data_IF_029960304414
#
_entry.id   IF_029960304414
#
_cell.length_a   1.000
_cell.length_b   1.000
_cell.length_c   1.000
_cell.angle_alpha   90.00
_cell.angle_beta   90.00
_cell.angle_gamma   90.00
#
_symmetry.space_group_name_H-M   'P 1'
#
loop_
_entity.id
_entity.type
_entity.pdbx_description
1 polymer ?
#
# COMPACT_ATOMS: atom_id res chain seq x y z
N UNK A 1 -3.74 14.51 15.88
CA UNK A 1 -2.82 13.59 15.70
C UNK A 1 -2.52 12.63 14.58
N UNK A 2 -3.59 11.53 15.06
CA UNK A 2 -3.37 10.69 14.09
C UNK A 2 -4.22 11.01 13.17
N UNK A 3 -4.99 11.83 12.88
CA UNK A 3 -5.76 12.13 12.07
C UNK A 3 -4.86 12.47 10.67
N UNK A 4 -3.70 13.48 11.01
CA UNK A 4 -2.68 14.03 10.13
C UNK A 4 -1.68 12.71 9.79
N UNK A 5 -1.35 11.79 10.64
CA UNK A 5 -0.84 10.30 9.96
C UNK A 5 -2.06 9.67 8.91
N UNK A 6 -2.96 9.65 9.34
CA UNK A 6 -3.98 9.40 7.90
C UNK A 6 -3.84 10.17 6.97
N UNK A 7 -3.99 10.89 7.29
CA UNK A 7 -3.86 12.21 5.79
C UNK A 7 -2.66 12.09 5.24
N UNK A 8 -1.95 11.98 5.57
CA UNK A 8 -0.28 11.83 4.81
C UNK A 8 -0.10 10.62 4.33
N UNK A 9 -0.60 9.36 5.06
CA UNK A 9 -0.95 8.05 4.54
C UNK A 9 -1.64 7.91 3.56
N UNK A 10 -2.48 8.89 3.39
CA UNK A 10 -3.57 8.78 1.79
C UNK A 10 -2.86 9.40 1.04
N UNK A 11 -2.26 10.75 1.25
CA UNK A 11 -1.60 11.22 0.23
C UNK A 11 -0.60 10.61 -0.61
N UNK A 12 0.52 9.72 0.17
CA UNK A 12 1.09 8.72 -0.50
C UNK A 12 0.73 7.82 -1.36
N UNK A 13 0.04 7.28 -0.95
CA UNK A 13 -1.20 6.14 -1.61
C UNK A 13 -1.50 7.47 -2.80
N UNK A 14 -2.04 8.41 -2.71
CA UNK A 14 -2.63 8.98 -4.24
C UNK A 14 -1.06 8.94 -4.91
N UNK A 15 0.28 9.97 -4.12
CA UNK A 15 1.27 9.61 -5.32
C UNK A 15 1.39 8.43 -5.86
N UNK A 16 1.45 6.97 -5.25
CA UNK A 16 1.91 5.78 -5.39
C UNK A 16 0.84 5.89 -6.82
N UNK A 17 -0.41 5.72 -6.67
CA UNK A 17 -1.16 5.48 -7.53
C UNK A 17 -1.21 6.46 -9.18
N UNK A 18 -0.88 7.72 -8.63
CA UNK A 18 -0.58 8.31 -9.92
C UNK A 18 0.77 7.86 -10.93
N UNK A 19 1.48 7.29 -9.54
CA UNK A 19 2.89 6.41 -10.56
C UNK A 19 2.47 5.05 -11.25
N UNK A 20 1.58 4.35 -10.52
CA UNK A 20 1.45 2.91 -11.02
C UNK A 20 0.37 3.42 -12.14
N UNK A 21 -0.21 4.22 -12.52
CA UNK A 21 -1.71 4.16 -13.30
C UNK A 21 -1.26 4.55 -14.33
N UNK A 22 -0.29 5.90 -14.25
CA UNK A 22 0.14 6.38 -15.81
C UNK A 22 2.11 5.50 -16.39
N UNK A 23 2.95 5.11 -15.48
CA UNK A 23 4.26 4.68 -15.76
C UNK A 23 4.04 3.41 -15.09
N UNK A 24 3.67 2.24 -15.31
CA UNK A 24 3.35 0.89 -14.70
C UNK A 24 4.51 0.10 -14.63
N UNK A 25 4.96 0.48 -15.87
CA UNK A 25 6.50 -0.68 -16.59
C UNK A 25 7.03 0.15 -15.26
N UNK A 26 7.54 1.09 -15.15
CA UNK A 26 8.40 2.24 -14.72
C UNK A 26 7.88 1.52 -13.06
N UNK A 27 7.21 2.05 -12.63
CA UNK A 27 7.00 1.41 -11.35
C UNK A 27 6.61 -0.07 -10.82
N UNK A 28 6.81 -0.79 -11.63
CA UNK A 28 6.59 -2.18 -11.35
C UNK A 28 8.19 -2.25 -11.32
N UNK A 29 9.24 -1.97 -12.07
CA UNK A 29 10.94 -1.57 -11.88
C UNK A 29 11.30 -1.42 -10.53
N UNK A 30 10.75 -0.18 -10.41
CA UNK A 30 10.92 0.49 -9.46
C UNK A 30 10.38 -0.14 -7.79
N UNK A 31 9.04 -1.18 -7.71
CA UNK A 31 9.09 -2.31 -6.91
C UNK A 31 9.85 -3.58 -6.90
N UNK A 32 10.05 -4.23 -8.17
CA UNK A 32 10.91 -5.23 -8.04
C UNK A 32 12.44 -4.77 -7.53
N UNK A 33 12.99 -3.33 -7.60
CA UNK A 33 14.26 -3.16 -7.23
C UNK A 33 14.01 -2.91 -5.57
N UNK A 34 12.92 -2.07 -5.04
CA UNK A 34 12.67 -1.79 -3.65
C UNK A 34 12.82 -3.66 -3.01
N UNK A 35 12.02 -4.59 -3.85
CA UNK A 35 11.34 -5.99 -2.99
C UNK A 35 13.35 -6.67 -3.34
N UNK A 36 14.07 -6.65 -4.10
CA UNK A 36 15.32 -7.14 -3.86
C UNK A 36 16.11 -6.78 -3.92
N UNK A 37 16.19 -5.19 -2.81
CA UNK A 37 16.85 -4.80 -1.75
C UNK A 37 17.08 -4.97 -0.57
N UNK A 38 18.32 -4.93 0.03
CA UNK A 38 18.57 -5.36 1.75
C UNK A 38 17.55 -4.85 2.53
N UNK A 39 17.12 -3.47 2.40
CA UNK A 39 16.28 -3.07 3.12
C UNK A 39 14.49 -3.19 3.10
N UNK A 40 14.12 -4.13 2.52
CA UNK A 40 12.87 -4.53 1.89
C UNK A 40 12.08 -4.88 3.31
N UNK A 41 12.80 -5.78 4.31
CA UNK A 41 12.70 -6.42 5.49
C UNK A 41 11.64 -4.86 6.07
N UNK A 42 12.38 -3.90 5.93
CA UNK A 42 12.23 -2.33 6.90
C UNK A 42 10.64 -2.19 6.04
N UNK A 43 10.20 -2.13 5.18
CA UNK A 43 9.05 -2.11 4.41
C UNK A 43 8.04 -2.94 5.56
N UNK A 44 8.02 -4.27 5.97
CA UNK A 44 7.27 -4.88 6.36
C UNK A 44 7.02 -4.39 8.16
N UNK A 45 7.81 -3.56 8.64
CA UNK A 45 8.25 -3.04 10.01
C UNK A 45 7.41 -1.41 9.80
N UNK A 46 7.54 -0.87 8.58
CA UNK A 46 6.88 0.34 8.08
C UNK A 46 5.18 0.07 8.22
N UNK A 47 4.65 -1.14 7.57
CA UNK A 47 3.49 -1.67 7.24
C UNK A 47 2.70 -2.23 8.91
N UNK A 48 3.46 -2.57 9.40
CA UNK A 48 3.14 -2.76 10.70
C UNK A 48 2.29 -1.88 11.79
N UNK A 49 3.49 -1.08 11.56
CA UNK A 49 3.19 0.56 12.49
C UNK A 49 2.30 1.79 11.76
N UNK A 50 2.26 1.11 10.25
CA UNK A 50 1.13 2.44 10.08
C UNK A 50 -0.19 1.02 10.17
N UNK A 51 -0.42 -0.17 10.33
CA UNK A 51 -1.06 -0.53 9.80
C UNK A 51 -1.80 -0.53 11.60
N UNK A 52 -1.06 -0.75 12.60
CA UNK A 52 -1.50 -0.32 14.06
C UNK A 52 -2.06 1.20 14.24
N UNK A 53 -1.53 1.95 14.02
CA UNK A 53 -1.81 3.42 14.08
C UNK A 53 -3.36 3.97 13.09
N UNK A 54 -3.12 2.96 11.85
CA UNK A 54 -5.03 2.95 11.78
C UNK A 54 -5.77 2.20 12.18
N UNK A 55 -5.59 0.81 13.13
CA UNK A 55 -6.44 0.23 13.90
C UNK A 55 -6.94 0.50 15.16
N UNK A 56 -6.10 1.83 15.46
CA UNK A 56 -6.75 2.52 16.30
C UNK A 56 -7.62 4.20 16.43
N UNK A 57 -7.65 3.90 15.03
CA UNK A 57 -8.14 5.45 14.67
C UNK A 57 -9.69 5.06 15.01
N UNK A 58 -9.88 6.85 15.65
CA UNK A 58 -12.03 6.50 16.25
C UNK A 58 -12.65 7.73 15.52
N UNK A 59 -11.85 8.02 14.22
CA UNK A 59 -13.02 9.39 13.52
C UNK A 59 -13.80 8.59 13.10
N UNK A 60 -14.45 9.36 11.86
CA UNK A 60 -15.57 8.79 10.72
C UNK A 60 -15.02 7.76 10.37
N UNK A 61 -15.57 6.65 9.93
CA UNK A 61 -15.59 5.09 8.99
C UNK A 61 -14.44 4.36 9.83
N UNK A 62 -13.92 4.59 11.13
CA UNK A 62 -13.28 3.84 11.94
C UNK A 62 -13.37 2.26 12.18
N UNK A 63 -14.63 2.37 11.75
CA UNK A 63 -14.74 0.49 11.77
C UNK A 63 -14.43 0.08 9.97
N UNK A 64 -14.34 0.96 9.36
CA UNK A 64 -13.84 0.29 7.85
C UNK A 64 -11.91 0.73 7.97
N UNK A 65 -11.48 1.56 8.66
CA UNK A 65 -10.17 1.82 8.49
C UNK A 65 -9.42 0.99 9.65
N UNK A 66 -10.16 0.48 10.41
CA UNK A 66 -10.03 -0.60 11.69
C UNK A 66 -9.44 -2.29 10.99
N UNK A 67 -10.24 -2.36 9.90
CA UNK A 67 -10.06 -3.43 8.91
C UNK A 67 -8.73 -3.49 8.39
N UNK A 68 -8.65 -2.38 7.25
CA UNK A 68 -7.37 -1.84 6.30
C UNK A 68 -6.36 -2.29 7.21
N UNK A 69 -6.40 -1.54 8.17
CA UNK A 69 -4.95 -1.24 9.16
C UNK A 69 -4.57 -2.91 10.21
N UNK A 70 -6.00 -3.32 9.85
CA UNK A 70 -5.73 -5.12 10.20
C UNK A 70 -4.89 -5.64 9.05
N UNK A 71 -5.17 -5.49 7.91
CA UNK A 71 -4.58 -6.55 6.99
C UNK A 71 -3.69 -6.32 6.45
N UNK A 72 -3.00 -4.57 6.61
CA UNK A 72 -2.06 -4.03 6.33
C UNK A 72 -0.92 -4.59 7.57
N UNK A 73 -1.24 -4.44 8.90
CA UNK A 73 -0.57 -4.95 9.55
C UNK A 73 0.11 -5.97 9.72
N UNK A 74 -1.20 -7.08 9.39
CA UNK A 74 -0.66 -8.79 9.67
C UNK A 74 -0.10 -8.63 7.39
N UNK A 75 -0.15 -7.72 7.05
CA UNK A 75 1.00 -7.87 5.72
C UNK A 75 2.14 -8.13 6.11
N UNK A 76 2.52 -7.29 7.11
CA UNK A 76 3.98 -6.64 7.49
C UNK A 76 4.95 -8.02 8.21
N UNK A 77 4.01 -8.97 8.61
CA UNK A 77 4.85 -9.87 9.61
C UNK A 77 5.34 -10.79 8.38
N UNK A 78 4.10 -11.28 7.35
CA UNK A 78 4.15 -12.09 6.13
C UNK A 78 5.86 -11.80 4.99
N UNK A 79 5.61 -10.37 4.76
CA UNK A 79 6.85 -9.61 4.01
C UNK A 79 8.30 -9.78 5.11
N UNK A 80 8.39 -9.58 6.13
CA UNK A 80 9.44 -10.31 7.54
C UNK A 80 9.89 -11.48 7.47
N UNK A 81 8.93 -12.49 7.71
CA UNK A 81 9.46 -13.67 7.37
C UNK A 81 9.62 -14.54 6.05
N UNK A 82 8.77 -13.86 5.36
CA UNK A 82 8.55 -14.97 3.73
C UNK A 82 9.47 -13.45 2.53
N UNK A 83 10.46 -13.12 2.85
CA UNK A 83 10.94 -12.05 1.48
C UNK A 83 11.09 -12.80 0.33
N UNK A 84 11.89 -14.16 0.63
CA UNK A 84 11.94 -14.50 -0.76
C UNK A 84 11.20 -15.00 -1.66
N UNK A 85 10.13 -15.42 -0.74
CA UNK A 85 8.35 -15.33 -1.49
C UNK A 85 7.95 -14.46 -2.05
N UNK A 86 7.94 -13.46 -1.89
CA UNK A 86 7.74 -12.24 -2.45
C UNK A 86 8.64 -12.10 -3.76
N UNK A 87 9.68 -12.05 -3.37
CA UNK A 87 10.97 -11.92 -5.04
C UNK A 87 10.52 -13.09 -5.58
N UNK A 88 10.25 -14.38 -5.31
CA UNK A 88 10.21 -15.08 -6.50
C UNK A 88 8.44 -14.76 -7.16
N UNK A 89 7.98 -14.20 -6.73
CA UNK A 89 6.48 -13.97 -7.13
C UNK A 89 6.74 -12.44 -8.27
N UNK A 90 7.67 -11.45 -7.99
CA UNK A 90 8.24 -10.66 -8.97
C UNK A 90 8.54 -11.32 -9.98
N UNK A 91 9.88 -12.03 -9.87
CA UNK A 91 10.03 -12.53 -10.65
C UNK A 91 9.59 -13.52 -11.82
N UNK A 92 8.68 -14.44 -10.98
CA UNK A 92 7.43 -15.55 -12.06
C UNK A 92 6.47 -14.55 -12.11
N UNK A 93 6.27 -12.87 -12.09
CA UNK A 93 5.64 -12.48 -12.60
C UNK A 93 5.91 -11.72 -13.90
N UNK A 94 7.49 -11.37 -14.02
CA UNK A 94 7.71 -10.70 -15.29
C UNK A 94 7.79 -11.60 -16.38
N UNK A 95 8.34 -12.73 -15.92
CA UNK A 95 8.45 -14.04 -17.02
C UNK A 95 7.46 -14.39 -17.72
N UNK A 96 6.47 -14.78 -16.74
CA UNK A 96 5.11 -15.18 -16.82
C UNK A 96 4.17 -13.83 -17.99
N UNK A 97 3.79 -13.14 -17.68
CA UNK A 97 3.04 -11.74 -17.88
C UNK A 97 3.85 -10.93 -19.20
N UNK A 98 2.93 -11.11 -20.06
CA UNK A 98 3.31 -10.13 -21.15
C UNK A 98 3.41 -8.46 -20.67
N UNK A 99 3.72 -7.67 -21.26
CA UNK A 99 3.69 -6.15 -21.25
C UNK A 99 2.86 -5.64 -20.58
N UNK A 100 1.55 -6.15 -21.68
CA UNK A 100 0.15 -6.01 -21.22
C UNK A 100 -0.33 -6.39 -20.39
N UNK A 101 -0.03 -7.68 -19.67
CA UNK A 101 -0.36 -8.10 -18.66
C UNK A 101 0.48 -7.36 -16.82
N UNK A 102 1.62 -7.17 -17.42
CA UNK A 102 2.05 -6.52 -16.22
C UNK A 102 1.29 -5.08 -16.03
N UNK A 103 1.52 -4.69 -16.79
CA UNK A 103 0.38 -2.73 -16.90
C UNK A 103 -1.07 -3.50 -16.06
N UNK A 104 -1.92 -4.48 -16.31
CA UNK A 104 -3.35 -4.88 -16.02
C UNK A 104 -2.91 -4.98 -14.77
N UNK A 105 -2.07 -5.73 -14.45
CA UNK A 105 -2.20 -6.07 -12.45
C UNK A 105 -1.25 -4.99 -11.69
N UNK A 106 -0.53 -3.78 -12.79
CA UNK A 106 -0.19 -2.06 -11.72
C UNK A 106 -1.45 -1.62 -11.61
N UNK A 107 -1.62 -1.13 -12.74
CA UNK A 107 -2.88 -0.41 -12.72
C UNK A 107 -4.03 -1.07 -11.62
N UNK A 108 -4.17 -1.96 -11.89
CA UNK A 108 -5.27 -2.80 -10.66
C UNK A 108 -5.04 -2.46 -9.07
N UNK A 109 -3.25 -2.67 -9.05
CA UNK A 109 -2.74 -1.71 -8.07
C UNK A 109 -3.05 -0.77 -7.39
N UNK A 110 -3.17 0.14 -8.79
CA UNK A 110 -3.22 1.02 -8.49
C UNK A 110 -4.19 2.13 -8.02
N UNK A 111 -5.66 1.37 -8.72
CA UNK A 111 -7.10 1.43 -8.06
C UNK A 111 -7.25 1.07 -7.11
N UNK A 112 -6.59 -0.14 -6.18
CA UNK A 112 -7.18 -0.17 -4.65
C UNK A 112 -6.64 0.84 -3.54
N UNK A 113 -5.65 1.41 -4.56
CA UNK A 113 -4.50 2.42 -3.54
C UNK A 113 -4.95 3.63 -3.91
N UNK A 114 -5.59 4.10 -4.94
CA UNK A 114 -6.33 5.10 -5.14
C UNK A 114 -7.88 5.10 -3.81
N UNK A 115 -8.60 4.02 -4.22
CA UNK A 115 -9.39 3.63 -3.45
C UNK A 115 -9.44 3.82 -1.68
N UNK A 116 -8.22 3.75 -1.42
CA UNK A 116 -7.82 3.14 0.00
C UNK A 116 -7.76 5.15 -0.11
N UNK A 117 -6.85 5.91 -0.15
CA UNK A 117 -6.85 7.13 -0.56
C UNK A 117 -8.05 7.74 -0.06
N UNK A 118 -9.11 7.81 -1.36
CA UNK A 118 -10.14 8.11 -0.83
C UNK A 118 -10.69 7.91 0.65
N UNK A 119 -10.95 6.76 0.61
CA UNK A 119 -11.71 6.32 1.71
C UNK A 119 -11.19 7.19 3.26
N UNK A 120 -9.19 7.42 3.20
CA UNK A 120 -9.15 7.81 4.09
C UNK A 120 -9.07 9.21 4.26
N UNK A 121 -8.95 10.28 2.70
CA UNK A 121 -9.29 11.50 3.00
C UNK A 121 -10.89 11.98 3.63
N UNK A 122 -12.04 10.84 2.92
CA UNK A 122 -13.04 11.44 3.18
C UNK A 122 -13.30 11.13 4.76
N UNK A 123 -12.62 10.28 5.30
CA UNK A 123 -13.18 9.88 6.90
C UNK A 123 -11.82 11.41 7.51
N UNK A 124 -11.27 11.69 6.95
CA UNK A 124 -10.21 13.11 7.55
C UNK A 124 -11.11 13.83 7.66
N UNK A 125 -11.76 14.14 6.32
CA UNK A 125 -12.37 15.97 6.35
C UNK A 125 -13.66 15.62 7.21
N UNK A 126 -14.26 14.27 6.87
CA UNK A 126 -15.31 13.97 7.96
C UNK A 126 -15.53 14.44 9.49
N UNK A 127 -14.11 13.89 9.88
CA UNK A 127 -13.74 13.41 11.75
C UNK A 127 -13.29 15.14 11.49
N UNK A 128 -12.87 16.29 10.97
CA UNK A 128 -12.51 17.32 11.25
C UNK A 128 -13.86 17.83 11.28
N UNK A 129 -14.74 17.60 10.94
CA UNK A 129 -16.35 18.70 10.61
C UNK A 129 -17.67 18.70 11.86
N UNK A 130 -16.73 17.29 12.26
CA UNK A 130 -17.81 16.67 13.38
C UNK A 130 -17.61 16.64 14.68
#
# INVERSE_FOLDING_TARGET
MIDYIVVSFALIQGLIFFMEFFFPLKSFELWKRWVFSKFFPSHGIVLIFIGIVLSIYKGYMSRIIFYIGLIIALTGPLLLIYPEKIRSAFSDAEITFSSGGLKGVIRFDAVIRLLLCVILIISFIRSFYN
#
